data_IF_204103036544
#
_entry.id   IF_204103036544
#
_cell.length_a   1.000
_cell.length_b   1.000
_cell.length_c   1.000
_cell.angle_alpha   90.00
_cell.angle_beta   90.00
_cell.angle_gamma   90.00
#
_symmetry.space_group_name_H-M   'P 1'
#
loop_
_entity.id
_entity.type
_entity.pdbx_description
1 polymer ?
#
# COMPACT_ATOMS: atom_id res chain seq x y z
N UNK A 1 18.69 23.46 -16.86
CA UNK A 1 17.80 24.43 -16.53
C UNK A 1 16.51 23.46 -16.63
N UNK A 2 15.41 23.31 -15.59
CA UNK A 2 14.38 22.96 -15.66
C UNK A 2 13.03 23.84 -16.53
N UNK A 3 13.38 23.00 -17.78
CA UNK A 3 12.09 23.79 -18.98
C UNK A 3 11.14 24.00 -18.89
N UNK A 4 10.76 23.53 -17.62
CA UNK A 4 9.03 23.72 -16.88
C UNK A 4 9.20 25.03 -16.54
N UNK A 5 10.10 25.88 -15.50
CA UNK A 5 10.10 27.50 -15.21
C UNK A 5 10.20 28.37 -16.13
N UNK A 6 10.30 28.11 -17.70
CA UNK A 6 10.67 28.97 -18.67
C UNK A 6 9.13 29.07 -19.15
N UNK A 7 8.35 28.98 -19.04
CA UNK A 7 6.76 29.01 -19.47
C UNK A 7 6.70 30.42 -18.99
N UNK A 8 6.70 31.29 -19.60
CA UNK A 8 5.64 32.60 -19.39
C UNK A 8 4.57 33.30 -18.09
N UNK A 9 4.12 31.55 -17.94
CA UNK A 9 2.31 31.29 -17.28
C UNK A 9 2.90 30.80 -16.12
N UNK A 10 3.66 29.78 -15.90
CA UNK A 10 3.90 29.30 -15.09
C UNK A 10 4.06 29.49 -13.96
N UNK A 11 4.74 30.35 -13.15
CA UNK A 11 5.21 31.25 -12.24
C UNK A 11 3.94 31.94 -11.69
N UNK A 12 3.30 33.13 -12.33
CA UNK A 12 2.13 33.61 -11.93
C UNK A 12 0.96 32.58 -11.75
N UNK A 13 0.84 31.76 -12.44
CA UNK A 13 -0.35 30.45 -12.42
C UNK A 13 -0.11 30.08 -11.11
N UNK A 14 1.10 29.72 -10.61
CA UNK A 14 1.56 28.39 -9.48
C UNK A 14 1.26 29.12 -8.45
N UNK A 15 2.02 30.48 -8.25
CA UNK A 15 1.87 31.43 -6.90
C UNK A 15 0.52 31.69 -6.77
N UNK A 16 -0.52 31.96 -7.77
CA UNK A 16 -1.67 32.12 -7.58
C UNK A 16 -2.85 31.06 -6.83
N UNK A 17 -2.49 29.77 -7.39
CA UNK A 17 -2.82 28.15 -6.88
C UNK A 17 -2.00 28.13 -5.71
N UNK A 18 -0.66 28.71 -5.56
CA UNK A 18 -0.74 28.34 -4.01
C UNK A 18 -1.06 29.45 -3.18
N UNK A 19 -1.09 30.63 -3.52
CA UNK A 19 -2.09 31.31 -2.48
C UNK A 19 -3.86 31.31 -2.30
N UNK A 20 -3.82 31.00 -3.45
CA UNK A 20 -5.21 30.34 -3.60
C UNK A 20 -5.53 28.87 -2.42
N UNK A 21 -4.94 27.77 -2.41
CA UNK A 21 -4.51 26.63 -1.43
C UNK A 21 -4.36 27.07 -0.19
N UNK A 22 -3.59 27.46 0.05
CA UNK A 22 -2.97 28.31 1.51
C UNK A 22 -4.44 29.30 2.15
N UNK A 23 -5.40 29.65 1.58
CA UNK A 23 -6.40 30.68 1.94
C UNK A 23 -7.32 29.35 3.23
N UNK A 24 -7.44 30.04 4.18
CA UNK A 24 -8.61 29.30 5.09
C UNK A 24 -9.88 28.73 4.94
N UNK A 25 -9.97 29.20 3.69
CA UNK A 25 -11.46 29.03 3.16
C UNK A 25 -11.30 27.57 2.33
N UNK A 26 -10.08 27.17 2.10
CA UNK A 26 -9.78 26.01 1.01
C UNK A 26 -9.15 24.72 2.27
N UNK A 27 -10.35 23.87 2.95
CA UNK A 27 -9.37 22.53 3.07
C UNK A 27 -9.40 21.50 2.11
N UNK A 28 -8.33 20.69 1.82
CA UNK A 28 -7.62 19.74 1.31
C UNK A 28 -9.01 18.97 1.64
N UNK A 29 -9.62 18.01 1.08
CA UNK A 29 -10.30 17.12 0.67
C UNK A 29 -8.81 16.19 1.67
N UNK A 30 -9.39 15.32 2.69
CA UNK A 30 -8.57 14.65 2.58
C UNK A 30 -8.84 13.07 1.92
N UNK A 31 -7.48 12.56 1.39
CA UNK A 31 -7.86 11.69 0.28
C UNK A 31 -8.58 10.36 1.14
N UNK A 32 -8.86 9.25 0.79
CA UNK A 32 -9.39 8.29 1.13
C UNK A 32 -8.23 7.39 1.41
N UNK A 33 -7.67 6.84 2.32
CA UNK A 33 -5.95 5.82 2.93
C UNK A 33 -6.44 4.81 1.92
N UNK A 34 -5.25 4.15 1.72
CA UNK A 34 -5.66 3.55 0.74
C UNK A 34 -4.70 2.14 1.30
N UNK A 35 -5.21 0.99 1.22
CA UNK A 35 -4.92 -0.26 1.59
C UNK A 35 -4.43 -1.41 0.86
N UNK A 36 -3.04 -2.06 0.96
CA UNK A 36 -2.50 -2.94 -0.25
C UNK A 36 -3.52 -4.28 0.47
N UNK A 37 -4.19 -4.88 0.04
CA UNK A 37 -4.33 -6.26 0.65
C UNK A 37 -3.87 -7.19 -0.04
N UNK A 38 -3.02 -7.81 0.67
CA UNK A 38 -2.20 -9.27 0.17
C UNK A 38 -2.53 -10.67 0.61
N UNK A 39 -2.87 -11.69 -0.14
CA UNK A 39 -3.12 -12.69 0.74
C UNK A 39 -3.15 -13.81 -0.83
N UNK A 40 -3.34 -15.28 -0.27
CA UNK A 40 -3.72 -16.41 -1.41
C UNK A 40 -4.12 -16.18 -3.11
N UNK A 41 -3.77 -16.60 -3.79
CA UNK A 41 -5.14 -16.82 -5.17
C UNK A 41 -6.14 -17.16 -4.52
N UNK A 42 -6.78 -16.57 -4.81
CA UNK A 42 -8.80 -17.51 -4.43
C UNK A 42 -8.71 -17.32 -3.03
N UNK A 43 -8.22 -16.66 -2.41
CA UNK A 43 -8.14 -16.41 -0.83
C UNK A 43 -9.58 -16.32 -0.89
N UNK A 44 -10.60 -17.13 0.56
CA UNK A 44 -11.98 -16.54 0.71
C UNK A 44 -11.85 -15.85 1.91
N UNK A 45 -10.26 -16.31 2.64
CA UNK A 45 -10.65 -14.90 3.93
C UNK A 45 -10.16 -14.06 3.35
N UNK A 46 -9.04 -13.25 2.55
CA UNK A 46 -8.50 -12.09 1.40
C UNK A 46 -10.36 -11.17 1.05
N UNK A 47 -11.00 -12.31 0.78
CA UNK A 47 -11.94 -11.89 0.01
C UNK A 47 -13.48 -11.07 1.08
N UNK A 48 -13.09 -12.28 2.72
CA UNK A 48 -14.44 -11.79 3.40
C UNK A 48 -13.43 -10.41 4.17
N UNK A 49 -11.95 -10.23 4.23
CA UNK A 49 -12.11 -8.94 5.05
C UNK A 49 -12.27 -8.10 3.52
N UNK A 50 -12.00 -7.63 2.73
CA UNK A 50 -12.25 -6.97 1.57
C UNK A 50 -13.57 -6.31 1.63
N UNK A 51 -14.59 -7.51 1.57
CA UNK A 51 -16.26 -7.35 1.74
C UNK A 51 -16.40 -6.37 3.34
N UNK A 52 -15.81 -7.17 4.14
CA UNK A 52 -15.92 -6.73 5.35
C UNK A 52 -15.51 -4.30 5.07
N UNK A 53 -14.23 -4.58 4.86
CA UNK A 53 -13.47 -3.12 4.95
C UNK A 53 -14.50 -2.14 4.11
N UNK A 54 -15.18 -2.71 2.80
CA UNK A 54 -15.81 -2.35 1.89
C UNK A 54 -17.25 -1.65 2.52
N UNK A 55 -17.91 -2.65 3.28
CA UNK A 55 -19.13 -2.25 3.86
C UNK A 55 -19.05 -1.69 5.30
N UNK A 56 -17.70 -1.49 5.83
CA UNK A 56 -18.15 -1.02 7.70
C UNK A 56 -17.07 0.31 7.29
N UNK A 57 -15.86 0.96 6.08
CA UNK A 57 -14.78 1.58 6.20
C UNK A 57 -15.03 2.17 4.28
N UNK A 58 -16.24 2.21 4.43
CA UNK A 58 -16.48 3.01 2.48
C UNK A 58 -15.36 3.74 2.01
N UNK A 59 -14.80 4.90 3.18
CA UNK A 59 -13.62 6.18 3.05
C UNK A 59 -12.12 5.64 3.18
N UNK A 60 -12.01 3.83 2.56
CA UNK A 60 -10.45 3.20 2.58
C UNK A 60 -10.77 2.81 1.09
N UNK A 61 -9.77 3.15 0.37
CA UNK A 61 -9.38 2.36 -1.08
C UNK A 61 -8.39 0.93 -0.90
N UNK A 62 -9.39 -0.06 -1.44
CA UNK A 62 -8.83 -1.32 -1.14
C UNK A 62 -7.83 -1.69 -2.46
N UNK A 63 -6.97 -2.15 -3.22
CA UNK A 63 -6.30 -2.93 -3.95
C UNK A 63 -5.68 -4.01 -3.87
N UNK A 64 -5.29 -4.77 -5.13
CA UNK A 64 -4.49 -5.54 -5.20
C UNK A 64 -3.44 -5.64 -5.97
N UNK A 65 -2.45 -6.10 -5.91
CA UNK A 65 -1.23 -6.26 -6.89
C UNK A 65 -1.45 -7.06 -8.17
N UNK A 66 -2.37 -7.93 -8.56
CA UNK A 66 -2.98 -8.63 -9.63
C UNK A 66 -3.66 -7.70 -10.31
N UNK A 67 -4.87 -6.85 -9.87
CA UNK A 67 -5.68 -5.86 -10.49
C UNK A 67 -4.78 -4.84 -11.07
N UNK A 68 -3.65 -4.44 -10.29
CA UNK A 68 -2.67 -3.48 -10.88
C UNK A 68 -1.84 -3.75 -11.96
N UNK A 69 -1.41 -5.44 -12.18
CA UNK A 69 -0.38 -5.65 -12.38
C UNK A 69 -1.07 -5.94 -14.44
N UNK A 70 -2.40 -6.31 -14.18
CA UNK A 70 -3.32 -6.67 -15.51
C UNK A 70 -3.28 -5.35 -16.63
N UNK A 71 -3.37 -3.99 -15.63
CA UNK A 71 -3.25 -2.47 -16.16
C UNK A 71 -1.62 -2.49 -16.50
N UNK A 72 -0.39 -2.25 -15.94
CA UNK A 72 0.64 -2.20 -15.63
C UNK A 72 1.48 -3.44 -16.44
N UNK A 73 1.57 -4.25 -16.68
CA UNK A 73 2.09 -5.13 -17.91
C UNK A 73 2.24 -4.79 -18.94
N UNK A 74 1.21 -4.51 -19.79
CA UNK A 74 1.04 -4.04 -20.85
C UNK A 74 1.77 -2.48 -21.55
N UNK A 75 2.94 -1.99 -20.17
CA UNK A 75 3.88 -1.27 -20.52
C UNK A 75 5.32 -1.61 -20.50
N UNK A 76 5.55 -2.50 -19.39
CA UNK A 76 7.12 -2.53 -19.18
C UNK A 76 6.71 -4.49 -18.56
N UNK A 77 8.76 -4.65 -18.99
CA UNK A 77 9.14 -5.85 -18.44
C UNK A 77 9.80 -5.58 -17.00
N UNK A 78 8.58 -5.15 -15.81
CA UNK A 78 8.99 -5.81 -14.76
C UNK A 78 9.27 -6.79 -13.37
N UNK A 79 10.27 -7.07 -12.57
CA UNK A 79 10.36 -7.76 -11.91
C UNK A 79 9.02 -8.07 -11.04
N UNK A 80 7.92 -8.74 -10.64
CA UNK A 80 6.95 -9.13 -9.86
C UNK A 80 7.36 -8.52 -8.47
N UNK A 81 8.68 -8.46 -7.69
CA UNK A 81 9.03 -8.30 -6.47
C UNK A 81 9.00 -6.97 -6.50
N UNK A 82 9.89 -6.11 -7.45
CA UNK A 82 10.23 -5.13 -7.68
C UNK A 82 8.50 -3.93 -7.64
N UNK A 83 7.92 -4.53 -8.55
CA UNK A 83 6.25 -3.89 -8.64
C UNK A 83 5.55 -4.30 -7.32
N UNK A 84 5.77 -5.37 -6.22
CA UNK A 84 4.95 -5.45 -4.95
C UNK A 84 6.12 -4.57 -4.04
N UNK A 85 6.90 -4.06 -3.97
CA UNK A 85 7.25 -3.12 -3.05
C UNK A 85 7.13 -1.54 -3.87
N UNK A 86 7.10 -1.45 -4.96
CA UNK A 86 6.34 -0.12 -5.13
C UNK A 86 5.05 0.42 -4.95
N UNK A 87 4.25 -0.55 -5.21
CA UNK A 87 2.78 -0.72 -4.76
C UNK A 87 3.01 -0.90 -3.20
N UNK A 88 3.42 -1.03 -2.47
CA UNK A 88 3.63 -1.35 -1.07
C UNK A 88 3.75 0.10 -0.84
N UNK A 89 4.78 0.99 -0.99
CA UNK A 89 5.52 2.25 -0.77
C UNK A 89 4.37 3.16 -1.09
N UNK A 90 3.14 2.95 -1.83
CA UNK A 90 2.03 4.24 -2.48
C UNK A 90 0.80 4.05 -1.24
N UNK A 91 0.93 2.74 -0.86
CA UNK A 91 -0.31 2.59 0.45
C UNK A 91 -0.06 2.89 1.69
N UNK A 92 -0.85 3.47 2.30
CA UNK A 92 -0.99 4.12 3.70
C UNK A 92 -1.14 2.82 4.49
N UNK A 93 -1.95 1.64 4.19
CA UNK A 93 -1.55 0.55 4.79
C UNK A 93 -1.34 -0.84 4.06
N UNK A 94 -0.30 -1.65 4.37
CA UNK A 94 -0.41 -3.42 3.98
C UNK A 94 -0.65 -4.23 4.77
N UNK A 95 -2.40 -4.77 3.85
CA UNK A 95 -2.23 -6.05 5.22
C UNK A 95 -1.99 -7.38 4.39
N UNK A 96 -1.18 -7.93 5.01
CA UNK A 96 -1.05 -9.36 4.50
C UNK A 96 -1.57 -10.52 5.48
N UNK A 97 -2.41 -11.53 5.00
CA UNK A 97 -2.95 -12.79 5.41
C UNK A 97 -2.16 -13.77 5.62
N UNK A 98 -1.29 -14.41 6.15
CA UNK A 98 0.10 -15.13 6.20
C UNK A 98 -0.62 -16.72 6.31
N UNK A 99 -1.19 -17.32 4.92
CA UNK A 99 -2.21 -18.16 4.50
C UNK A 99 -1.29 -19.26 3.67
N UNK A 100 -0.35 -18.69 2.70
CA UNK A 100 0.55 -19.17 1.60
C UNK A 100 2.03 -18.90 1.48
N UNK A 101 3.06 -19.90 0.83
CA UNK A 101 4.02 -19.73 0.46
C UNK A 101 4.18 -18.16 0.08
N UNK A 102 3.36 -17.59 -0.94
CA UNK A 102 3.60 -16.43 -1.59
C UNK A 102 3.80 -15.40 -0.34
N UNK A 103 2.64 -15.33 0.46
CA UNK A 103 2.29 -14.47 1.08
C UNK A 103 3.27 -14.27 2.60
N UNK A 104 4.38 -15.50 3.31
CA UNK A 104 5.16 -15.88 3.46
C UNK A 104 6.41 -15.21 3.00
N UNK A 105 6.46 -15.03 1.81
CA UNK A 105 7.59 -14.04 0.78
C UNK A 105 7.24 -12.97 0.90
N UNK A 106 6.08 -11.97 0.76
CA UNK A 106 5.77 -10.70 0.79
C UNK A 106 5.91 -10.30 2.36
N UNK A 107 6.12 -11.37 3.45
CA UNK A 107 5.47 -10.73 4.87
C UNK A 107 7.27 -10.14 5.08
N UNK A 108 8.06 -11.52 4.36
CA UNK A 108 9.73 -11.36 4.73
C UNK A 108 10.02 -10.07 3.78
N UNK A 109 9.59 -10.02 2.58
CA UNK A 109 10.02 -9.24 1.77
C UNK A 109 9.90 -7.54 2.41
N UNK A 110 8.49 -7.49 2.67
CA UNK A 110 8.06 -6.31 3.32
C UNK A 110 8.68 -6.20 4.67
N UNK A 111 8.99 -6.70 5.81
CA UNK A 111 9.52 -7.00 6.97
C UNK A 111 10.90 -6.40 6.90
N UNK A 112 11.74 -6.44 5.68
CA UNK A 112 12.97 -5.92 5.59
C UNK A 112 13.05 -4.67 5.03
N UNK A 113 12.74 -4.01 4.79
CA UNK A 113 12.08 -2.48 4.23
C UNK A 113 11.48 -2.37 5.81
N UNK A 114 12.13 -1.22 6.39
CA UNK A 114 12.22 -0.06 7.67
C UNK A 114 11.19 0.61 7.66
N UNK A 115 10.85 1.59 6.12
CA UNK A 115 9.41 1.97 5.73
C UNK A 115 8.13 1.70 5.81
N UNK A 116 7.97 -0.16 5.11
CA UNK A 116 7.57 -0.38 4.55
C UNK A 116 6.70 -1.59 5.96
N UNK A 117 7.48 -1.71 7.02
CA UNK A 117 7.38 -2.85 7.91
C UNK A 117 6.21 -1.65 8.89
N UNK A 118 6.82 -0.36 9.01
CA UNK A 118 5.93 1.20 9.70
C UNK A 118 4.41 0.56 9.47
N UNK A 119 4.24 0.29 8.18
CA UNK A 119 2.82 0.31 7.78
C UNK A 119 2.40 -1.40 7.77
N UNK A 120 2.94 -2.15 8.29
CA UNK A 120 2.85 -3.83 7.97
C UNK A 120 1.49 -3.83 9.01
N UNK A 121 0.72 -4.69 8.80
CA UNK A 121 -0.32 -5.50 9.77
C UNK A 121 -0.64 -6.60 9.34
N UNK A 122 0.22 -7.68 9.34
CA UNK A 122 -0.02 -9.40 9.37
C UNK A 122 -1.06 -9.91 9.68
N UNK A 123 -1.79 -10.28 8.83
CA UNK A 123 -3.11 -11.91 10.10
C UNK A 123 -2.34 -12.59 9.66
N UNK A 124 -2.19 -12.93 10.88
CA UNK A 124 -1.58 -14.84 11.14
C UNK A 124 -2.76 -15.68 12.22
N UNK A 125 -2.81 -16.90 11.63
CA UNK A 125 -3.94 -18.05 12.34
C UNK A 125 -3.35 -18.00 13.64
N UNK A 126 -4.74 -17.99 14.68
CA UNK A 126 -4.09 -18.01 15.85
C UNK A 126 -3.31 -19.32 16.38
N UNK A 127 -3.20 -20.31 15.44
CA UNK A 127 -3.04 -21.50 15.80
C UNK A 127 -1.48 -21.44 16.22
N UNK A 128 -0.95 -20.40 15.39
CA UNK A 128 0.24 -19.95 15.87
C UNK A 128 1.03 -18.93 17.03
N UNK A 129 -0.31 -18.96 17.10
CA UNK A 129 0.19 -17.57 18.75
C UNK A 129 0.78 -18.12 19.79
N UNK A 130 2.21 -18.10 19.93
CA UNK A 130 2.81 -17.88 21.27
C UNK A 130 4.20 -19.33 20.29
N UNK A 131 4.27 -19.50 19.48
CA UNK A 131 4.84 -20.37 18.24
C UNK A 131 6.43 -19.58 18.93
N UNK A 132 7.43 -20.00 19.09
CA UNK A 132 8.89 -19.60 18.43
C UNK A 132 9.14 -20.12 17.39
N UNK A 133 9.13 -19.04 16.02
CA UNK A 133 8.79 -19.46 14.71
C UNK A 133 10.15 -18.17 14.23
N UNK A 134 10.38 -18.18 13.06
CA UNK A 134 10.73 -17.24 12.71
C UNK A 134 9.72 -16.04 12.22
N UNK A 135 8.67 -16.50 11.94
CA UNK A 135 7.27 -15.04 11.41
C UNK A 135 7.47 -14.42 13.26
N UNK A 136 7.78 -15.13 14.01
CA UNK A 136 6.95 -14.58 15.39
C UNK A 136 8.22 -13.46 15.67
N UNK A 137 9.72 -14.22 16.00
CA UNK A 137 10.56 -13.75 16.20
C UNK A 137 11.70 -12.43 15.37
N UNK A 138 10.70 -12.41 14.10
CA UNK A 138 11.47 -11.89 12.85
C UNK A 138 10.42 -10.76 12.62
N UNK A 139 9.50 -11.32 11.55
CA UNK A 139 8.59 -9.86 11.02
C UNK A 139 7.78 -9.92 11.70
N UNK A 140 7.15 -10.44 13.15
CA UNK A 140 6.10 -10.01 13.70
C UNK A 140 6.49 -9.33 15.16
N UNK A 141 7.94 -9.03 14.71
CA UNK A 141 8.69 -8.47 16.45
C UNK A 141 8.74 -7.12 16.27
N UNK A 142 8.04 -6.89 17.50
CA UNK A 142 7.73 -5.46 17.72
C UNK A 142 9.23 -4.99 18.14
N UNK A 143 10.08 -4.26 17.48
CA UNK A 143 11.37 -3.82 18.19
C UNK A 143 10.74 -2.40 19.16
#
# INVERSE_FOLDING_TARGET
>A
MNTWLAHPRYVPLREALINHLRSSRYRFRKLDPVVFLCGAAESKSREAIRNYLEKHSPDLDVFYAEKVWSEIVSLRERDALQMEEDLAKLADLIIVIVESAGTLTELGAFSLSPSLRQKLLPIVDQKYQGDSSFITNGPLHLD
#
